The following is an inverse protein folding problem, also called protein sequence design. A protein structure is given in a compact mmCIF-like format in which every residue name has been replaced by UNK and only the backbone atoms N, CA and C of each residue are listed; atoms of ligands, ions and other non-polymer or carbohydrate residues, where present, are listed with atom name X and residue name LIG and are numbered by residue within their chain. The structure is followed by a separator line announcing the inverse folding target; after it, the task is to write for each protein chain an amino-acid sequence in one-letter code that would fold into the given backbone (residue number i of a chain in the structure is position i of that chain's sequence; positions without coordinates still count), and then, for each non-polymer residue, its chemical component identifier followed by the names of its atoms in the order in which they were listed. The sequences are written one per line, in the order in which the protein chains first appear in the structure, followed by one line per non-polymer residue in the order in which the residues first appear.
data_IF_514199747007
#
_entry.id   IF_514199747007
#
_cell.length_a   1.000
_cell.length_b   1.000
_cell.length_c   1.000
_cell.angle_alpha   90.00
_cell.angle_beta   90.00
_cell.angle_gamma   90.00
#
_symmetry.space_group_name_H-M   'P 1'
#
loop_
_entity.id
_entity.type
_entity.pdbx_description
1 polymer ?
#
# COMPACT_ATOMS: atom_id res chain seq x y z
N UNK A 1 8.79 -19.57 -11.54
CA UNK A 1 7.97 -18.54 -10.87
C UNK A 1 8.29 -17.27 -11.06
N UNK A 2 7.98 -16.70 -12.75
CA UNK A 2 8.97 -15.62 -13.75
C UNK A 2 7.78 -14.52 -13.53
N UNK A 3 7.84 -13.84 -12.04
CA UNK A 3 7.40 -12.41 -12.12
C UNK A 3 8.93 -11.82 -12.30
N UNK A 4 8.96 -10.69 -12.73
CA UNK A 4 9.82 -9.76 -13.11
C UNK A 4 10.04 -8.83 -11.41
N UNK A 5 10.37 -9.27 -10.57
CA UNK A 5 10.37 -9.04 -8.82
C UNK A 5 11.80 -8.40 -8.76
N UNK A 6 11.77 -7.17 -7.59
CA UNK A 6 13.02 -7.25 -7.05
C UNK A 6 13.28 -8.44 -6.16
N UNK A 7 14.42 -9.02 -5.99
CA UNK A 7 14.92 -9.86 -5.16
C UNK A 7 14.08 -10.41 -3.60
N UNK A 8 13.97 -8.64 -2.95
CA UNK A 8 13.96 -8.70 -2.20
C UNK A 8 12.73 -8.66 -1.81
N UNK A 9 11.69 -7.72 -2.08
CA UNK A 9 10.21 -8.36 -2.07
C UNK A 9 9.78 -10.06 -1.91
N UNK A 10 10.61 -10.62 -2.64
CA UNK A 10 10.00 -11.96 -3.00
C UNK A 10 9.87 -13.05 -1.86
N UNK A 11 11.06 -12.93 -0.84
CA UNK A 11 10.88 -13.81 0.27
C UNK A 11 9.36 -13.46 0.96
N UNK A 12 9.15 -12.06 1.68
CA UNK A 12 8.29 -11.93 1.98
C UNK A 12 6.93 -12.37 0.86
N UNK A 13 6.61 -12.21 -0.34
CA UNK A 13 5.88 -13.34 -1.28
C UNK A 13 5.86 -14.35 -0.72
N UNK A 14 6.85 -15.11 -0.66
CA UNK A 14 6.77 -16.70 -0.28
C UNK A 14 6.30 -17.10 1.37
N UNK A 15 6.92 -15.95 2.42
CA UNK A 15 6.55 -15.70 3.57
C UNK A 15 4.81 -15.75 3.80
N UNK A 16 4.35 -14.90 3.09
CA UNK A 16 2.72 -14.90 2.72
C UNK A 16 2.08 -15.95 2.32
N UNK A 17 2.87 -16.80 2.43
CA UNK A 17 1.82 -18.42 1.86
C UNK A 17 1.35 -18.19 0.52
N UNK A 18 1.91 -17.62 -1.02
CA UNK A 18 1.73 -17.73 -2.19
C UNK A 18 2.26 -18.92 -2.97
N UNK A 19 1.90 -19.87 -2.05
CA UNK A 19 2.36 -21.71 -2.34
C UNK A 19 0.96 -22.20 -3.67
N UNK A 20 -0.15 -21.26 -2.86
CA UNK A 20 -1.31 -22.03 -3.28
C UNK A 20 -2.32 -20.40 -3.68
N UNK A 21 -2.46 -20.14 -4.83
CA UNK A 21 -3.30 -19.07 -4.93
C UNK A 21 -4.83 -19.28 -4.95
N UNK A 22 -5.96 -18.59 -3.95
CA UNK A 22 -6.93 -18.89 -3.98
C UNK A 22 -7.86 -18.26 -5.23
N UNK A 23 -9.07 -18.53 -5.78
CA UNK A 23 -9.57 -18.13 -6.84
C UNK A 23 -8.88 -16.71 -7.39
N UNK A 24 -9.19 -15.60 -6.92
CA UNK A 24 -8.95 -14.34 -7.42
C UNK A 24 -7.33 -14.16 -7.63
N UNK A 25 -6.45 -15.44 -7.13
CA UNK A 25 -4.92 -15.00 -7.16
C UNK A 25 -4.55 -15.67 -8.77
N UNK A 26 -5.07 -16.81 -8.93
CA UNK A 26 -4.86 -17.03 -10.55
C UNK A 26 -5.29 -16.07 -11.53
N UNK A 27 -5.87 -14.99 -11.26
CA UNK A 27 -6.13 -14.35 -12.07
C UNK A 27 -5.35 -12.78 -12.50
N UNK A 28 -3.95 -13.07 -11.69
CA UNK A 28 -3.00 -12.11 -11.58
C UNK A 28 -1.53 -12.78 -11.39
N UNK A 29 -1.12 -13.94 -10.98
CA UNK A 29 -0.09 -14.46 -10.69
C UNK A 29 0.41 -15.88 -11.65
N UNK A 30 -0.37 -15.73 -13.05
CA UNK A 30 0.22 -17.15 -13.72
C UNK A 30 0.01 -16.49 -15.01
N UNK A 31 1.19 -16.79 -15.62
CA UNK A 31 0.87 -17.17 -17.08
C UNK A 31 2.10 -17.99 -17.96
N UNK A 32 1.11 -19.22 -18.67
CA UNK A 32 1.41 -18.64 -20.03
C UNK A 32 -0.25 -19.17 -20.84
N UNK A 33 -0.21 -17.70 -21.51
CA UNK A 33 -1.63 -17.58 -23.08
C UNK A 33 -2.60 -17.33 -22.11
N UNK A 34 -3.55 -17.31 -21.56
CA UNK A 34 -4.99 -17.24 -21.53
C UNK A 34 -4.88 -16.57 -20.17
N UNK A 35 -3.88 -14.45 -20.15
CA UNK A 35 -3.93 -14.18 -19.22
C UNK A 35 -5.06 -13.07 -18.61
N UNK A 36 -5.74 -12.96 -17.18
CA UNK A 36 -6.73 -12.09 -16.55
C UNK A 36 -5.49 -10.79 -16.27
N UNK A 37 -5.96 -9.81 -16.28
CA UNK A 37 -4.85 -8.88 -16.70
C UNK A 37 -4.54 -7.92 -15.34
N UNK A 38 -5.09 -8.32 -14.28
CA UNK A 38 -4.85 -7.57 -12.74
C UNK A 38 -3.13 -7.00 -12.79
N UNK A 39 -2.41 -7.71 -12.04
CA UNK A 39 -1.12 -7.91 -11.39
C UNK A 39 -0.20 -7.01 -12.82
N UNK A 40 0.52 -7.90 -13.85
CA UNK A 40 0.99 -7.39 -14.47
C UNK A 40 1.04 -6.13 -15.08
N UNK A 41 -0.30 -5.57 -14.90
CA UNK A 41 -0.63 -4.03 -15.52
C UNK A 41 -0.28 -3.26 -13.71
N UNK A 42 -0.67 -3.58 -12.53
CA UNK A 42 -0.27 -3.00 -11.33
C UNK A 42 1.53 -2.40 -11.32
N UNK A 43 2.04 -3.65 -11.90
CA UNK A 43 3.64 -3.46 -11.82
C UNK A 43 4.41 -2.31 -12.79
N UNK A 44 3.22 -2.68 -14.18
CA UNK A 44 3.72 -1.33 -14.97
C UNK A 44 3.51 -0.11 -14.11
N UNK A 45 3.02 0.02 -13.48
CA UNK A 45 2.43 1.58 -12.83
C UNK A 45 1.19 2.13 -13.42
N UNK A 46 0.11 1.07 -13.97
CA UNK A 46 -0.98 1.68 -14.34
C UNK A 46 -1.74 1.79 -13.39
N UNK A 47 -3.16 3.05 -13.84
CA UNK A 47 -4.39 3.00 -13.22
C UNK A 47 -5.28 1.86 -13.32
N UNK A 48 -5.32 1.05 -11.92
CA UNK A 48 -6.36 -0.02 -11.65
C UNK A 48 -7.03 0.18 -10.81
N UNK A 49 -8.67 -0.23 -11.27
CA UNK A 49 -10.14 0.05 -11.10
C UNK A 49 -10.07 -1.65 -10.37
N UNK A 50 -9.89 -2.38 -9.35
CA UNK A 50 -10.42 -3.62 -8.62
C UNK A 50 -11.16 -3.94 -7.92
N UNK A 51 -12.73 -4.75 -8.86
CA UNK A 51 -13.75 -5.00 -7.48
C UNK A 51 -13.66 -6.41 -7.42
N UNK A 52 -13.59 -6.77 -6.12
CA UNK A 52 -13.62 -8.08 -5.85
C UNK A 52 -14.08 -8.18 -4.10
N UNK A 53 -14.91 -9.34 -3.93
CA UNK A 53 -15.52 -9.82 -2.34
C UNK A 53 -13.90 -9.30 -1.27
N UNK A 54 -14.49 -9.10 -0.18
CA UNK A 54 -13.33 -9.16 1.09
C UNK A 54 -13.23 -10.55 1.04
N UNK A 55 -11.62 -10.71 1.94
CA UNK A 55 -11.09 -11.66 1.92
C UNK A 55 -10.33 -11.88 0.73
N UNK A 56 -10.55 -11.69 -0.07
CA UNK A 56 -9.69 -12.10 -1.52
C UNK A 56 -8.55 -11.76 -1.61
N UNK A 57 -7.64 -10.80 -1.06
CA UNK A 57 -6.04 -10.27 -1.16
C UNK A 57 -6.00 -9.55 -1.74
N UNK A 58 -6.79 -8.49 -2.19
CA UNK A 58 -6.46 -7.04 -2.66
C UNK A 58 -5.41 -5.98 -2.25
N UNK A 59 -5.85 -5.88 -0.68
CA UNK A 59 -4.33 -5.69 0.03
C UNK A 59 -3.20 -6.17 -0.02
N UNK A 60 -2.66 -6.86 -0.58
CA UNK A 60 -1.63 -8.18 -0.14
C UNK A 60 -1.41 -7.63 -2.05
N UNK A 61 -1.97 -7.71 -2.80
CA UNK A 61 -1.73 -6.92 -4.54
C UNK A 61 -1.29 -5.63 -4.44
N UNK A 62 -1.79 -4.91 -4.24
CA UNK A 62 -1.85 -3.34 -3.93
C UNK A 62 -0.27 -2.77 -3.18
N UNK A 63 0.20 -3.66 -2.12
CA UNK A 63 1.07 -3.52 -1.12
C UNK A 63 2.55 -3.88 -1.61
N UNK A 64 2.38 -5.30 -2.56
CA UNK A 64 3.21 -6.10 -3.30
C UNK A 64 3.55 -4.62 -4.70
N UNK A 65 2.59 -4.40 -5.36
CA UNK A 65 2.76 -3.78 -6.54
C UNK A 65 3.07 -2.35 -6.59
N UNK A 66 2.69 -1.65 -4.82
CA UNK A 66 3.54 -0.35 -4.51
C UNK A 66 5.01 -0.74 -3.96
N UNK A 67 5.13 -2.07 -2.95
CA UNK A 67 6.30 -1.71 -2.61
C UNK A 67 7.21 -2.62 -3.85
N UNK A 68 6.80 -2.95 -4.79
CA UNK A 68 7.76 -3.64 -5.96
C UNK A 68 8.62 -2.15 -6.67
N UNK A 69 7.58 -1.22 -7.05
CA UNK A 69 7.67 -0.35 -7.78
C UNK A 69 8.54 1.10 -6.95
N UNK A 70 8.67 0.84 -5.29
CA UNK A 70 9.20 2.01 -4.41
C UNK A 70 10.33 2.16 -4.20
N UNK A 71 10.82 3.60 -5.16
CA UNK A 71 11.89 3.60 -4.69
C UNK A 71 12.38 4.97 -3.41
N UNK A 72 12.24 4.26 -2.13
CA UNK A 72 12.50 5.19 -0.80
C UNK A 72 13.36 6.57 -1.21
N UNK A 73 13.51 7.35 -0.95
CA UNK A 73 13.74 8.47 -0.93
C UNK A 73 13.43 9.27 0.61
N UNK A 74 14.91 9.86 1.17
CA UNK A 74 14.23 10.50 2.35
C UNK A 74 13.38 11.67 2.08
N UNK A 75 12.65 11.90 3.50
CA UNK A 75 12.05 12.81 3.75
C UNK A 75 10.48 12.96 2.90
N UNK A 76 10.67 11.72 1.54
CA UNK A 76 9.34 11.97 0.51
C UNK A 76 8.34 10.83 1.03
N UNK A 77 7.03 11.42 0.96
CA UNK A 77 5.99 10.26 0.78
C UNK A 77 6.24 9.87 -0.68
N UNK A 78 6.04 9.11 -1.18
CA UNK A 78 5.87 8.33 -2.43
C UNK A 78 4.61 7.29 -2.64
N UNK A 79 4.09 6.80 -1.79
CA UNK A 79 2.73 5.73 -1.46
C UNK A 79 1.37 6.58 -0.45
N UNK A 80 0.54 6.48 -1.24
CA UNK A 80 -0.50 7.18 -0.26
C UNK A 80 -1.53 6.60 -0.64
N UNK A 81 -1.99 5.50 1.22
CA UNK A 81 -3.29 4.78 0.96
C UNK A 81 -4.62 5.34 1.64
N UNK A 82 -5.49 5.30 0.69
CA UNK A 82 -6.35 5.59 1.72
C UNK A 82 -7.83 4.64 2.26
N UNK A 83 -8.00 4.32 3.30
CA UNK A 83 -9.86 3.85 3.84
C UNK A 83 -10.37 4.08 4.62
N UNK A 84 -11.52 3.87 4.79
CA UNK A 84 -13.20 4.45 5.58
C UNK A 84 -13.05 4.16 6.65
N UNK A 85 -12.24 3.00 7.75
CA UNK A 85 -12.01 2.69 8.31
C UNK A 85 -10.88 3.07 9.35
N UNK A 86 -11.08 2.71 10.69
CA UNK A 86 -9.03 2.80 11.71
C UNK A 86 -9.17 1.28 11.56
N UNK A 87 -9.93 0.21 11.61
CA UNK A 87 -9.39 -1.28 11.57
C UNK A 87 -8.51 -1.30 10.33
N UNK A 88 -9.62 -1.53 9.45
CA UNK A 88 -8.66 -1.16 7.37
C UNK A 88 -7.32 -0.37 8.05
N UNK A 89 -7.28 0.55 7.95
CA UNK A 89 -5.96 1.47 8.57
C UNK A 89 -4.96 0.67 8.77
N UNK A 90 -5.02 -0.33 10.25
CA UNK A 90 -4.38 -0.83 10.77
C UNK A 90 -3.95 -2.48 10.26
N UNK A 91 -4.94 -2.81 9.43
CA UNK A 91 -4.82 -4.18 9.13
C UNK A 91 -3.74 -3.78 7.89
N UNK A 92 -4.25 -2.66 7.19
CA UNK A 92 -3.00 -2.02 5.76
C UNK A 92 -1.62 -2.48 6.08
N UNK A 93 -1.57 -1.15 7.29
CA UNK A 93 -0.11 -0.73 7.64
C UNK A 93 0.56 -1.86 8.58
N UNK A 94 -0.17 -3.57 8.96
CA UNK A 94 0.94 -4.71 9.09
C UNK A 94 0.50 -5.53 8.36
N UNK A 95 0.10 -5.26 7.25
CA UNK A 95 0.40 -5.68 5.80
C UNK A 95 1.83 -5.15 5.22
N UNK A 96 1.49 -4.03 5.15
CA UNK A 96 2.95 -3.31 4.12
C UNK A 96 4.49 -3.32 5.34
N UNK A 97 3.98 -3.69 6.88
CA UNK A 97 5.20 -4.18 7.97
C UNK A 97 5.53 -5.33 7.74
N UNK A 98 4.73 -6.35 7.57
CA UNK A 98 5.15 -7.55 7.61
C UNK A 98 5.81 -8.10 5.76
N UNK A 99 5.49 -7.00 4.72
CA UNK A 99 5.97 -7.24 3.36
C UNK A 99 7.46 -6.81 3.32
N UNK A 100 7.47 -5.44 3.78
CA UNK A 100 8.69 -4.96 4.07
C UNK A 100 10.04 -5.49 5.11
N UNK A 101 9.58 -6.27 5.89
CA UNK A 101 10.82 -7.11 6.53
C UNK A 101 12.15 -7.35 6.40
N UNK A 102 12.32 -7.25 5.14
CA UNK A 102 13.66 -7.30 4.47
C UNK A 102 13.84 -5.67 3.87
N UNK A 103 13.46 -4.62 3.93
CA UNK A 103 13.35 -3.35 3.00
C UNK A 103 13.51 -1.94 4.35
N UNK A 104 14.61 -2.22 4.87
CA UNK A 104 14.70 -1.79 6.46
C UNK A 104 15.20 -0.23 6.28
N UNK A 105 15.12 0.26 4.97
CA UNK A 105 15.15 1.98 4.67
C UNK A 105 13.29 2.31 4.45
N UNK A 106 12.65 1.34 4.60
CA UNK A 106 11.18 1.74 4.22
C UNK A 106 10.42 1.64 5.23
N UNK A 107 9.77 3.14 5.33
CA UNK A 107 8.66 3.69 6.66
C UNK A 107 7.81 3.82 6.42
N UNK A 108 6.70 2.82 7.20
CA UNK A 108 5.17 2.96 7.09
C UNK A 108 4.48 4.01 8.26
N UNK A 109 4.01 5.44 7.92
CA UNK A 109 2.93 5.62 8.93
C UNK A 109 1.67 5.74 8.80
N UNK A 110 1.27 5.74 9.62
CA UNK A 110 -0.44 6.03 10.38
C UNK A 110 -1.22 6.89 10.73
N UNK A 111 -2.27 7.16 10.04
CA UNK A 111 -2.77 8.54 10.31
C UNK A 111 -4.62 8.53 10.56
N UNK A 112 -5.15 8.35 11.65
CA UNK A 112 -6.82 8.68 11.55
C UNK A 112 -7.41 9.08 12.98
N UNK A 113 -8.09 9.49 12.59
CA UNK A 113 -9.18 10.15 13.96
C UNK A 113 -9.36 9.80 15.17
N UNK A 114 -9.24 10.34 15.92
CA UNK A 114 -10.39 10.28 17.31
C UNK A 114 -8.78 9.96 18.59
N UNK A 115 -7.41 10.32 17.70
CA UNK A 115 -6.32 10.66 19.13
C UNK A 115 -6.24 12.43 18.27
N UNK A 116 -5.34 12.78 19.46
CA UNK A 116 -4.80 14.33 19.35
C UNK A 116 -3.87 14.39 17.46
N UNK A 117 -4.38 15.43 16.79
CA UNK A 117 -3.42 15.57 15.87
C UNK A 117 -2.10 15.88 16.07
N UNK A 118 -1.85 16.38 16.85
CA UNK A 118 -0.33 17.09 17.55
C UNK A 118 0.27 15.75 17.83
N UNK A 119 0.57 14.41 17.53
CA UNK A 119 0.80 13.30 17.92
C UNK A 119 1.04 12.70 16.26
N UNK A 120 0.27 13.49 15.42
CA UNK A 120 0.90 12.98 14.10
C UNK A 120 1.69 13.99 13.95
N UNK A 121 1.66 14.94 13.90
CA UNK A 121 2.16 16.10 13.43
C UNK A 121 3.72 16.36 14.06
N UNK A 122 3.63 15.49 15.00
CA UNK A 122 5.50 15.34 15.95
C UNK A 122 5.86 14.25 15.12
N UNK A 123 5.23 12.93 14.79
CA UNK A 123 5.82 11.74 14.16
C UNK A 123 6.12 12.56 13.21
N UNK A 124 5.53 13.15 11.99
CA UNK A 124 5.97 13.67 10.97
C UNK A 124 7.51 14.78 10.90
N UNK A 125 6.91 14.96 11.71
CA UNK A 125 8.52 16.02 11.97
C UNK A 125 9.81 15.16 12.86
N UNK A 126 9.70 14.11 13.59
CA UNK A 126 10.51 13.20 13.91
C UNK A 126 11.47 12.09 12.75
N UNK A 127 10.12 11.87 12.16
CA UNK A 127 10.92 11.05 10.88
C UNK A 127 9.91 11.62 9.72
N UNK A 128 9.90 11.19 8.50
CA UNK A 128 8.84 11.20 6.87
C UNK A 128 8.88 9.75 6.73
N UNK A 129 7.66 9.38 6.60
CA UNK A 129 7.18 7.57 6.36
C UNK A 129 7.13 7.78 4.58
N UNK A 130 7.99 6.72 3.91
CA UNK A 130 7.82 6.37 2.52
C UNK A 130 6.55 5.87 2.13
N UNK A 131 5.72 5.68 2.77
CA UNK A 131 4.49 5.02 2.84
C UNK A 131 3.36 5.80 3.91
N UNK A 132 2.23 6.48 3.46
CA UNK A 132 1.62 6.81 4.25
C UNK A 132 -0.10 5.92 4.34
N UNK A 133 -0.30 5.73 5.20
CA UNK A 133 -2.01 4.71 4.94
C UNK A 133 -2.62 5.71 6.65
N UNK A 134 -3.65 6.00 6.35
CA UNK A 134 -4.87 6.76 6.78
C UNK A 134 -6.12 7.01 6.36
N UNK A 135 -6.77 7.39 7.19
CA UNK A 135 -8.47 8.19 6.78
C UNK A 135 -8.35 9.04 6.54
N UNK A 136 -9.41 9.19 5.04
CA UNK A 136 -9.25 10.59 4.38
C UNK A 136 -9.51 12.01 5.08
N UNK A 137 -10.56 12.11 6.19
CA UNK A 137 -10.28 13.04 7.42
C UNK A 137 -8.93 13.20 7.77
N UNK A 138 -8.09 12.35 8.49
CA UNK A 138 -6.98 12.99 9.19
C UNK A 138 -5.88 12.85 8.44
N UNK A 139 -5.66 12.54 7.01
CA UNK A 139 -5.03 13.29 6.26
C UNK A 139 -5.05 14.39 5.43
N UNK A 140 -6.50 14.59 4.74
CA UNK A 140 -6.56 15.98 4.97
C UNK A 140 -6.32 17.38 5.71
N UNK A 141 -6.24 16.88 7.02
CA UNK A 141 -6.33 17.78 7.57
C UNK A 141 -4.74 17.95 8.02
N UNK A 142 -3.90 17.05 8.39
CA UNK A 142 -2.33 17.33 7.88
C UNK A 142 -1.75 17.79 6.52
N UNK A 143 -2.17 17.60 5.90
CA UNK A 143 -1.90 18.38 4.47
C UNK A 143 -2.70 19.64 4.21
N UNK A 144 -3.58 20.49 5.08
CA UNK A 144 -4.00 21.27 5.26
C UNK A 144 -3.37 22.44 5.98
N UNK A 145 -2.66 21.80 6.79
CA UNK A 145 -1.52 22.50 8.16
C UNK A 145 -0.14 22.45 7.74
N UNK A 146 -0.12 21.90 6.08
CA UNK A 146 1.16 21.36 5.29
C UNK A 146 2.29 20.65 6.34
N UNK A 147 1.88 19.96 7.28
CA UNK A 147 2.38 19.34 8.28
C UNK A 147 2.82 17.56 7.60
N UNK A 148 1.90 17.57 6.37
CA UNK A 148 2.09 15.96 5.20
C UNK A 148 2.40 16.93 4.17
N UNK A 149 3.25 16.34 3.50
CA UNK A 149 3.80 17.18 1.87
C UNK A 149 3.32 15.65 0.90
N UNK A 150 2.88 15.64 0.44
CA UNK A 150 2.32 14.78 -0.86
C UNK A 150 2.57 15.23 -2.02
N UNK A 151 3.49 16.59 -2.32
CA UNK A 151 4.42 16.43 -3.56
C UNK A 151 4.60 15.54 -4.32
N UNK A 152 5.42 14.65 -3.65
CA UNK A 152 6.31 13.36 -4.32
C UNK A 152 5.35 11.87 -4.01
N UNK A 153 4.12 11.84 -3.72
CA UNK A 153 3.37 10.84 -3.95
C UNK A 153 3.47 10.23 -5.60
N UNK A 154 3.66 9.21 -6.20
CA UNK A 154 3.89 8.18 -7.13
C UNK A 154 2.91 7.64 -7.29
N UNK A 155 2.48 6.53 -6.20
CA UNK A 155 0.98 5.46 -6.02
C UNK A 155 0.13 6.01 -5.29
N UNK A 156 -1.30 6.83 -5.46
CA UNK A 156 -2.05 6.58 -4.49
C UNK A 156 -3.50 5.76 -4.93
N UNK A 157 -3.60 4.72 -3.44
CA UNK A 157 -4.56 3.52 -3.43
C UNK A 157 -5.66 3.85 -2.38
N UNK A 158 -6.97 3.47 -2.81
CA UNK A 158 -8.18 4.09 -2.17
C UNK A 158 -8.84 2.63 -2.32
N UNK A 159 -9.25 1.98 -0.89
CA UNK A 159 -9.30 1.00 -0.24
C UNK A 159 -11.01 0.96 0.25
N UNK A 160 -11.67 0.16 -0.16
CA UNK A 160 -13.22 0.32 -0.23
C UNK A 160 -13.37 2.08 -0.79
N UNK A 161 -13.19 1.99 -1.86
CA UNK A 161 -13.69 3.38 -2.68
C UNK A 161 -15.48 3.93 -2.66
N UNK A 162 -15.73 2.72 -2.64
CA UNK A 162 -17.63 3.07 -2.52
C UNK A 162 -17.98 3.59 -1.08
N UNK A 163 -17.32 3.03 -0.19
CA UNK A 163 -17.68 3.62 0.92
C UNK A 163 -16.99 5.24 1.25
N UNK A 164 -16.27 5.98 0.60
CA UNK A 164 -15.27 7.08 0.58
C UNK A 164 -15.98 8.05 -0.39
N UNK A 165 -16.92 7.47 -1.33
CA UNK A 165 -17.65 8.61 -2.05
C UNK A 165 -18.67 9.36 -1.73
#
# INVERSE_FOLDING_TARGET
MDFLLRPEPLPAIVDCGFEHPSEVQPQAILTPRHTPRGIPQAILGMDILCQATSGMGKTTVFVLATLQQLDPVEDQVSVLVMCHTRELVFQISKEYEGSCKYLPAVRVAVFFGGMNISNDEKALADSCSHIVVGTPGRVLALVRTRKLQLRNVKHFVMDECDKML
#
